data_IF_259533963940
#
_entry.id   IF_259533963940
#
_cell.length_a   1.000
_cell.length_b   1.000
_cell.length_c   1.000
_cell.angle_alpha   90.00
_cell.angle_beta   90.00
_cell.angle_gamma   90.00
#
_symmetry.space_group_name_H-M   'P 1'
#
loop_
_entity.id
_entity.type
_entity.pdbx_description
1 polymer ?
#
# COMPACT_ATOMS: atom_id res chain seq x y z
N UNK A 1 0.87 -13.67 -28.23
CA UNK A 1 2.06 -12.76 -27.61
C UNK A 1 0.93 -11.80 -27.20
N UNK A 2 0.63 -11.30 -26.07
CA UNK A 2 0.21 -10.11 -25.67
C UNK A 2 1.10 -8.92 -26.04
N UNK A 3 0.72 -8.18 -26.06
CA UNK A 3 0.67 -6.25 -26.13
C UNK A 3 1.78 -5.79 -25.10
N UNK A 4 1.55 -6.73 -23.95
CA UNK A 4 2.94 -6.60 -22.67
C UNK A 4 4.01 -6.93 -23.03
N UNK A 5 3.95 -8.65 -23.50
CA UNK A 5 4.69 -9.88 -24.00
C UNK A 5 5.88 -8.24 -25.43
N UNK A 6 5.24 -7.96 -26.52
CA UNK A 6 6.03 -7.15 -26.94
C UNK A 6 6.84 -5.85 -26.13
N UNK A 7 6.00 -5.19 -25.52
CA UNK A 7 6.64 -3.78 -24.85
C UNK A 7 7.73 -4.30 -23.99
N UNK A 8 7.74 -5.21 -23.34
CA UNK A 8 8.79 -5.35 -22.60
C UNK A 8 9.88 -6.31 -23.44
N UNK A 9 9.88 -6.78 -24.33
CA UNK A 9 10.85 -7.54 -24.98
C UNK A 9 11.58 -6.98 -25.22
N UNK A 10 10.86 -5.76 -26.57
CA UNK A 10 11.51 -4.37 -27.02
C UNK A 10 12.55 -3.25 -26.10
N UNK A 11 12.11 -3.46 -24.82
CA UNK A 11 12.78 -2.68 -23.71
C UNK A 11 14.06 -3.54 -23.38
N UNK A 12 14.47 -4.65 -23.22
CA UNK A 12 15.42 -5.42 -22.42
C UNK A 12 16.61 -5.47 -23.36
N UNK A 13 16.20 -4.65 -25.08
CA UNK A 13 17.27 -4.13 -26.38
C UNK A 13 17.82 -3.09 -26.22
N UNK A 14 18.52 -2.62 -25.27
CA UNK A 14 19.54 -1.37 -24.72
C UNK A 14 19.46 0.03 -25.67
N UNK A 15 18.43 0.01 -26.11
CA UNK A 15 18.92 1.85 -27.00
C UNK A 15 17.65 2.78 -26.54
N UNK A 16 16.87 3.06 -25.39
CA UNK A 16 16.28 3.95 -25.21
C UNK A 16 16.24 5.17 -24.44
N UNK A 17 15.72 6.46 -24.59
CA UNK A 17 15.74 7.34 -23.90
C UNK A 17 15.57 7.36 -22.81
N UNK A 18 15.83 8.43 -21.50
CA UNK A 18 15.72 8.61 -20.11
C UNK A 18 14.22 8.80 -20.33
N UNK A 19 13.45 9.16 -21.14
CA UNK A 19 12.19 9.78 -21.14
C UNK A 19 10.98 8.52 -21.38
N UNK A 20 11.59 7.70 -22.49
CA UNK A 20 10.84 6.50 -22.84
C UNK A 20 10.83 5.54 -21.37
N UNK A 21 11.77 5.04 -20.92
CA UNK A 21 12.27 4.32 -19.60
C UNK A 21 11.23 5.10 -18.51
N UNK A 22 11.07 6.15 -18.37
CA UNK A 22 10.18 6.98 -17.54
C UNK A 22 9.09 6.40 -17.50
N UNK A 23 8.02 6.36 -18.50
CA UNK A 23 6.98 5.71 -19.04
C UNK A 23 6.79 4.74 -19.08
N UNK A 24 7.77 3.73 -19.41
CA UNK A 24 7.14 2.41 -19.50
C UNK A 24 7.59 2.03 -17.76
N UNK A 25 8.10 2.48 -16.72
CA UNK A 25 7.98 2.64 -15.73
C UNK A 25 7.07 3.01 -15.08
N UNK A 26 6.18 4.03 -15.21
CA UNK A 26 4.69 4.61 -14.66
C UNK A 26 3.52 3.89 -15.33
N UNK A 27 3.97 2.91 -16.77
CA UNK A 27 3.02 1.77 -17.45
C UNK A 27 3.29 0.44 -16.85
N UNK A 28 4.21 0.14 -16.24
CA UNK A 28 4.42 -1.22 -15.69
C UNK A 28 3.90 -1.33 -14.17
N UNK A 29 3.94 0.12 -13.11
CA UNK A 29 3.13 0.59 -12.05
C UNK A 29 1.61 0.37 -11.98
N UNK A 30 0.74 0.80 -12.94
CA UNK A 30 0.33 1.09 -13.22
C UNK A 30 -0.75 -0.31 -12.95
N UNK A 31 -1.94 -0.13 -12.53
CA UNK A 31 -3.02 -1.48 -12.35
C UNK A 31 -3.76 -2.17 -13.76
N UNK A 32 -3.63 -1.25 -14.92
CA UNK A 32 -4.45 -1.61 -15.43
C UNK A 32 -3.40 -2.77 -16.55
N UNK A 33 -4.13 -4.14 -16.64
CA UNK A 33 -3.44 -5.24 -17.40
C UNK A 33 -1.96 -5.72 -16.60
N UNK A 34 -2.57 -5.91 -15.00
CA UNK A 34 -1.13 -6.43 -14.48
C UNK A 34 -1.11 -7.70 -14.29
N UNK A 35 -2.05 -8.67 -14.84
CA UNK A 35 -1.95 -10.15 -15.21
C UNK A 35 -1.14 -10.14 -16.21
N UNK A 36 -1.27 -9.57 -17.08
CA UNK A 36 -0.54 -10.00 -18.74
C UNK A 36 1.42 -9.60 -18.51
N UNK A 37 1.32 -8.04 -17.61
CA UNK A 37 2.80 -7.48 -17.73
C UNK A 37 3.45 -8.91 -16.65
N UNK A 38 2.83 -8.93 -15.34
CA UNK A 38 3.34 -10.48 -14.41
C UNK A 38 3.69 -11.72 -15.74
N UNK A 39 2.95 -12.09 -16.66
CA UNK A 39 3.41 -13.01 -17.18
C UNK A 39 4.56 -12.80 -17.97
N UNK A 40 4.13 -11.30 -18.69
CA UNK A 40 5.59 -11.23 -19.79
C UNK A 40 6.80 -10.82 -19.08
N UNK A 41 6.85 -10.09 -17.83
CA UNK A 41 7.59 -10.59 -17.04
C UNK A 41 8.27 -11.67 -16.88
N UNK A 42 7.84 -12.60 -16.25
CA UNK A 42 8.36 -13.73 -15.88
C UNK A 42 8.64 -14.72 -17.06
N UNK A 43 7.90 -15.17 -18.40
CA UNK A 43 8.70 -15.16 -19.43
C UNK A 43 10.06 -14.61 -19.70
N UNK A 44 10.07 -13.43 -19.48
CA UNK A 44 11.63 -13.07 -19.92
C UNK A 44 12.38 -13.49 -18.65
N UNK A 45 12.25 -13.27 -17.81
CA UNK A 45 12.91 -14.28 -16.92
C UNK A 45 13.42 -15.59 -17.04
N UNK A 46 12.47 -15.95 -17.59
CA UNK A 46 12.94 -18.21 -17.78
C UNK A 46 13.42 -17.67 -18.83
N UNK A 47 13.87 -17.13 -19.84
CA UNK A 47 14.42 -17.24 -21.45
C UNK A 47 15.67 -16.41 -20.89
N UNK A 48 16.13 -16.22 -19.89
CA UNK A 48 17.26 -15.27 -19.77
C UNK A 48 18.31 -16.81 -18.85
N UNK A 49 18.64 -17.65 -20.47
CA UNK A 49 19.64 -18.50 -19.95
C UNK A 49 21.04 -17.79 -20.10
N UNK A 50 21.46 -17.44 -18.66
CA UNK A 50 22.99 -17.60 -18.44
C UNK A 50 23.67 -18.47 -18.72
N UNK A 51 24.23 -18.51 -20.17
CA UNK A 51 25.58 -19.27 -20.08
C UNK A 51 26.84 -18.42 -19.52
N UNK A 52 27.25 -19.33 -18.95
CA UNK A 52 28.59 -18.44 -18.34
C UNK A 52 29.79 -18.40 -19.72
N UNK A 53 30.36 -17.00 -19.66
CA UNK A 53 31.02 -16.72 -21.15
C UNK A 53 32.49 -17.33 -20.47
N UNK A 54 32.97 -17.02 -21.90
CA UNK A 54 34.76 -18.11 -21.73
C UNK A 54 35.55 -17.06 -20.77
N UNK A 55 34.98 -15.55 -20.59
CA UNK A 55 36.23 -15.15 -19.29
C UNK A 55 35.76 -15.62 -17.91
N UNK A 56 34.45 -15.71 -17.66
CA UNK A 56 33.89 -16.51 -16.42
C UNK A 56 34.52 -17.91 -16.11
N UNK A 57 34.80 -18.52 -17.56
CA UNK A 57 35.09 -20.07 -16.93
C UNK A 57 36.37 -19.87 -16.86
N UNK A 58 37.22 -19.04 -17.60
CA UNK A 58 38.93 -18.94 -17.17
C UNK A 58 38.93 -18.12 -16.14
N UNK A 59 38.14 -17.34 -15.62
CA UNK A 59 38.39 -16.74 -14.23
C UNK A 59 38.07 -17.68 -13.36
N UNK A 60 36.95 -19.05 -13.43
CA UNK A 60 36.68 -19.77 -12.20
C UNK A 60 38.04 -20.96 -12.26
N UNK A 61 38.48 -21.40 -13.46
CA UNK A 61 39.71 -22.19 -13.85
C UNK A 61 41.11 -21.86 -13.20
N UNK A 62 41.76 -20.33 -13.04
CA UNK A 62 42.45 -19.40 -12.35
C UNK A 62 42.23 -19.52 -10.99
N UNK A 63 40.83 -19.28 -10.44
CA UNK A 63 40.58 -19.21 -9.28
C UNK A 63 40.61 -21.16 -8.33
N UNK A 64 40.44 -21.97 -9.05
CA UNK A 64 40.80 -23.28 -8.73
C UNK A 64 42.22 -23.36 -8.95
N UNK A 65 42.77 -23.38 -9.77
CA UNK A 65 44.32 -23.72 -9.55
C UNK A 65 45.19 -22.76 -8.15
N UNK A 66 44.83 -21.96 -8.40
CA UNK A 66 45.26 -20.84 -6.51
C UNK A 66 45.09 -21.47 -5.30
N UNK A 67 43.44 -22.86 -5.48
CA UNK A 67 43.06 -23.18 -3.95
C UNK A 67 43.75 -24.10 -4.22
N UNK A 68 44.66 -24.94 -5.13
CA UNK A 68 44.86 -26.37 -5.38
C UNK A 68 45.86 -26.51 -3.97
N UNK A 69 45.35 -27.38 -3.27
CA UNK A 69 46.64 -27.78 -1.94
C UNK A 69 48.05 -27.93 -2.32
N UNK A 70 49.16 -27.02 -2.33
CA UNK A 70 50.54 -27.11 -2.38
C UNK A 70 50.83 -28.18 -1.46
N UNK A 71 51.29 -29.78 -1.67
CA UNK A 71 51.64 -30.89 -0.89
C UNK A 71 52.86 -30.46 -0.26
N UNK A 72 52.99 -30.30 0.81
CA UNK A 72 53.88 -29.36 1.66
C UNK A 72 54.72 -30.90 2.68
N UNK A 73 55.47 -31.23 2.64
CA UNK A 73 56.33 -32.25 3.21
C UNK A 73 56.05 -32.41 4.66
N UNK A 74 55.64 -33.69 5.50
CA UNK A 74 55.11 -33.96 6.24
C UNK A 74 56.03 -33.98 7.88
N UNK A 75 56.77 -33.02 7.93
CA UNK A 75 57.60 -32.72 9.20
C UNK A 75 57.15 -31.99 10.53
N UNK A 76 55.66 -31.12 10.62
CA UNK A 76 55.28 -30.50 11.15
C UNK A 76 53.84 -30.92 11.68
N UNK A 77 53.89 -32.22 12.34
CA UNK A 77 52.24 -32.95 12.56
C UNK A 77 51.98 -32.52 13.89
N UNK A 78 53.77 -32.81 14.68
CA UNK A 78 53.27 -32.74 16.31
C UNK A 78 52.88 -31.41 16.81
N UNK A 79 53.55 -30.45 16.27
CA UNK A 79 52.95 -29.05 17.13
C UNK A 79 51.80 -28.78 16.54
N UNK A 80 51.06 -28.87 15.25
CA UNK A 80 50.10 -28.43 14.72
C UNK A 80 49.10 -29.16 15.46
N UNK A 81 49.21 -30.44 16.20
CA UNK A 81 47.88 -31.16 16.84
C UNK A 81 47.79 -30.39 18.45
N UNK A 82 48.97 -30.04 18.73
CA UNK A 82 48.95 -29.47 20.30
C UNK A 82 48.07 -27.78 19.66
N UNK A 83 48.59 -27.41 19.06
CA UNK A 83 47.79 -26.10 18.28
C UNK A 83 46.71 -25.90 17.96
N UNK A 84 45.78 -26.70 17.56
CA UNK A 84 44.90 -27.00 16.84
C UNK A 84 43.51 -27.87 18.23
N UNK A 85 44.54 -28.49 19.47
CA UNK A 85 43.74 -28.65 20.72
C UNK A 85 43.31 -26.92 21.42
N UNK A 86 44.17 -26.64 21.53
CA UNK A 86 44.18 -25.28 22.37
C UNK A 86 43.25 -24.15 21.79
N UNK A 87 43.42 -24.25 19.78
CA UNK A 87 42.35 -23.67 19.17
C UNK A 87 40.75 -23.83 19.12
N UNK A 88 40.57 -25.62 19.06
CA UNK A 88 39.32 -26.38 19.53
C UNK A 88 38.96 -25.60 20.63
N UNK A 89 39.52 -25.68 21.42
CA UNK A 89 39.09 -24.95 23.27
C UNK A 89 38.41 -23.25 23.34
N UNK A 90 39.05 -22.47 21.85
CA UNK A 90 38.79 -21.35 21.48
C UNK A 90 37.44 -21.22 20.46
N UNK A 91 37.58 -22.25 19.35
CA UNK A 91 37.08 -22.08 18.28
C UNK A 91 35.29 -22.63 18.18
N UNK A 92 35.65 -23.57 19.06
CA UNK A 92 34.09 -24.31 19.45
C UNK A 92 32.92 -23.23 20.14
N UNK A 93 33.49 -22.79 21.43
CA UNK A 93 32.96 -22.32 22.06
C UNK A 93 32.64 -20.78 20.48
N UNK A 94 33.41 -20.20 20.14
CA UNK A 94 32.78 -19.19 19.67
C UNK A 94 32.08 -19.43 17.98
N UNK A 95 32.41 -20.63 17.44
CA UNK A 95 30.97 -21.08 16.57
C UNK A 95 30.14 -21.36 17.10
N UNK A 96 29.84 -21.99 18.24
CA UNK A 96 28.75 -22.25 18.83
C UNK A 96 27.70 -20.76 19.33
N UNK A 97 28.42 -19.58 19.87
CA UNK A 97 28.07 -18.28 19.85
C UNK A 97 27.70 -18.17 18.77
N UNK A 98 28.33 -17.98 17.29
CA UNK A 98 28.32 -17.48 16.02
C UNK A 98 26.69 -18.67 15.42
N UNK A 99 27.06 -19.56 15.61
CA UNK A 99 25.89 -20.57 15.22
C UNK A 99 24.42 -20.52 15.74
N UNK A 100 24.74 -19.89 17.16
CA UNK A 100 23.02 -19.75 17.78
C UNK A 100 22.74 -18.48 17.29
N UNK A 101 23.68 -17.47 17.25
CA UNK A 101 23.57 -15.80 16.75
C UNK A 101 22.92 -16.07 15.36
N UNK A 102 23.32 -17.15 14.25
CA UNK A 102 23.09 -17.29 13.17
C UNK A 102 21.51 -17.91 13.13
N UNK A 103 21.49 -18.79 13.81
CA UNK A 103 20.25 -19.49 14.31
C UNK A 103 18.97 -19.05 14.67
N UNK A 104 19.34 -17.94 16.05
CA UNK A 104 18.36 -16.76 16.24
C UNK A 104 17.92 -16.14 14.96
N UNK A 105 18.64 -15.65 14.48
CA UNK A 105 18.63 -14.37 13.26
C UNK A 105 18.00 -14.82 12.27
N UNK A 106 18.36 -16.16 12.16
CA UNK A 106 17.59 -17.13 10.93
C UNK A 106 15.94 -17.39 10.92
N UNK A 107 16.04 -17.79 12.48
CA UNK A 107 14.04 -18.46 12.87
C UNK A 107 13.57 -16.56 13.34
N UNK A 108 14.03 -15.58 12.38
CA UNK A 108 13.08 -14.88 11.77
C UNK A 108 12.10 -15.39 11.68
N UNK A 109 10.80 -16.12 12.21
CA UNK A 109 9.69 -16.80 11.29
C UNK A 109 9.40 -15.95 10.15
N UNK A 110 9.85 -15.81 8.99
CA UNK A 110 9.29 -15.31 7.81
C UNK A 110 7.71 -15.80 7.73
N UNK A 111 7.18 -14.77 8.64
CA UNK A 111 5.52 -14.53 8.26
C UNK A 111 5.07 -14.33 7.20
N UNK A 112 4.31 -15.55 6.69
CA UNK A 112 3.68 -15.24 5.35
C UNK A 112 2.69 -13.87 5.27
N UNK A 113 3.01 -13.33 4.42
CA UNK A 113 2.27 -11.83 4.86
C UNK A 113 0.79 -12.58 3.29
N UNK A 114 -0.31 -11.51 4.41
CA UNK A 114 -1.90 -12.29 3.32
C UNK A 114 -1.94 -10.51 2.79
N UNK A 115 -2.13 -10.67 1.93
CA UNK A 115 -2.61 -9.47 0.96
C UNK A 115 -4.27 -10.13 0.49
N UNK A 116 -4.66 -8.39 1.68
CA UNK A 116 -6.20 -9.01 1.30
C UNK A 116 -6.82 -7.36 0.29
N UNK A 117 -7.15 -7.77 -0.97
CA UNK A 117 -7.97 -6.88 -1.40
C UNK A 117 -9.02 -6.29 -1.75
N UNK A 118 -10.01 -5.64 -1.74
CA UNK A 118 -11.35 -5.29 -1.53
C UNK A 118 -11.69 -4.68 -3.12
N UNK A 119 -12.33 -5.36 -4.35
CA UNK A 119 -12.71 -4.51 -5.21
C UNK A 119 -13.04 -3.34 -5.10
N UNK A 120 -13.51 -2.78 -6.21
CA UNK A 120 -13.99 -1.25 -5.96
C UNK A 120 -15.76 -1.51 -6.50
N UNK A 121 -16.88 -0.78 -5.57
CA UNK A 121 -18.01 -0.90 -5.32
C UNK A 121 -18.22 -1.75 -4.53
N UNK A 122 -17.29 -3.26 -3.75
CA UNK A 122 -17.64 -3.74 -2.62
C UNK A 122 -16.93 -3.17 -1.45
N UNK A 123 -17.70 -3.58 -0.16
CA UNK A 123 -16.73 -3.51 1.17
C UNK A 123 -16.88 -4.97 1.77
N UNK A 124 -16.06 -5.13 2.91
CA UNK A 124 -15.52 -6.29 3.46
C UNK A 124 -15.03 -5.87 4.79
N UNK A 125 -15.42 -6.44 6.21
CA UNK A 125 -15.30 -7.17 7.10
C UNK A 125 -14.53 -8.06 6.96
N UNK A 126 -13.77 -8.11 7.68
CA UNK A 126 -12.34 -9.07 8.26
C UNK A 126 -11.82 -8.85 9.89
N UNK A 127 -11.50 -10.30 10.22
CA UNK A 127 -11.08 -10.60 11.86
C UNK A 127 -9.40 -10.37 11.67
N UNK A 128 -8.60 -9.95 12.09
CA UNK A 128 -7.32 -9.97 11.80
C UNK A 128 -6.84 -11.31 13.11
N UNK A 129 -5.55 -11.63 12.56
CA UNK A 129 -5.10 -12.90 13.73
C UNK A 129 -5.25 -12.55 15.09
N UNK A 130 -5.09 -11.11 15.51
CA UNK A 130 -5.15 -10.67 16.75
C UNK A 130 -6.51 -10.67 17.75
N UNK A 131 -7.52 -11.04 16.70
CA UNK A 131 -9.19 -10.42 17.11
C UNK A 131 -9.17 -9.10 16.50
N UNK A 132 -8.62 -8.50 16.24
CA UNK A 132 -8.99 -7.14 15.66
C UNK A 132 -9.77 -7.04 14.23
N UNK A 133 -11.40 -6.29 14.66
CA UNK A 133 -11.75 -6.42 13.26
C UNK A 133 -11.66 -5.03 12.49
N UNK A 134 -11.07 -5.22 11.53
CA UNK A 134 -10.99 -4.77 10.57
C UNK A 134 -12.21 -4.50 9.14
N UNK A 135 -12.94 -3.24 8.53
CA UNK A 135 -13.90 -3.07 8.02
C UNK A 135 -13.26 -2.22 6.89
N UNK A 136 -13.28 -2.66 5.99
CA UNK A 136 -12.39 -2.19 4.41
C UNK A 136 -13.09 -1.89 3.57
N UNK A 137 -12.73 -0.56 2.99
CA UNK A 137 -13.80 0.06 2.19
C UNK A 137 -13.40 0.02 0.67
N UNK A 138 -14.34 0.36 -0.37
CA UNK A 138 -13.96 0.11 -1.77
C UNK A 138 -12.56 0.40 -2.23
N UNK A 139 -12.28 -0.59 -3.18
CA UNK A 139 -10.59 -0.24 -3.42
C UNK A 139 -9.65 -0.50 -2.81
N UNK A 140 -9.53 -0.99 -1.35
CA UNK A 140 -9.26 -0.88 -0.26
C UNK A 140 -7.67 -2.36 -0.41
N UNK A 141 -6.54 -1.96 -0.47
CA UNK A 141 -5.51 -3.41 0.08
C UNK A 141 -4.91 -2.95 1.54
N UNK A 142 -5.20 -4.42 1.68
CA UNK A 142 -4.77 -4.40 3.42
C UNK A 142 -3.59 -5.57 3.58
N UNK A 143 -2.43 -5.57 4.06
CA UNK A 143 -1.47 -6.68 3.86
C UNK A 143 -1.16 -6.25 5.46
N UNK A 144 -1.17 -8.01 6.45
CA UNK A 144 -1.00 -8.20 7.46
C UNK A 144 -0.29 -9.41 7.79
N UNK A 145 0.09 -9.95 8.59
CA UNK A 145 0.94 -11.26 8.71
C UNK A 145 0.06 -11.81 8.74
N UNK A 146 -0.01 -13.61 8.55
CA UNK A 146 -0.99 -14.45 9.09
C UNK A 146 -0.82 -15.12 10.73
N UNK A 147 0.39 -14.59 11.30
CA UNK A 147 0.35 -14.24 12.46
C UNK A 147 1.23 -13.14 13.95
N UNK A 148 0.65 -12.48 14.09
CA UNK A 148 1.67 -11.36 14.71
C UNK A 148 2.67 -11.88 15.92
N UNK A 149 3.68 -11.44 15.83
CA UNK A 149 5.09 -11.94 16.67
C UNK A 149 5.50 -10.62 16.74
N UNK A 150 6.14 -10.67 17.88
CA UNK A 150 7.19 -9.92 18.56
C UNK A 150 6.02 -8.67 18.79
N UNK A 151 6.82 -8.15 19.45
CA UNK A 151 6.44 -6.60 20.36
C UNK A 151 5.58 -5.79 19.74
N UNK A 152 5.03 -6.07 18.02
CA UNK A 152 4.50 -4.88 17.43
C UNK A 152 3.81 -5.95 16.82
N UNK A 153 2.15 -5.36 16.78
CA UNK A 153 1.02 -5.48 15.59
C UNK A 153 0.79 -4.54 14.56
N UNK A 154 1.64 -4.92 13.20
CA UNK A 154 1.85 -4.09 11.97
C UNK A 154 0.71 -5.00 10.48
N UNK A 155 -0.11 -4.12 10.48
CA UNK A 155 -0.49 -3.86 9.12
C UNK A 155 -0.01 -2.98 8.27
N UNK A 156 -0.40 -2.94 6.97
CA UNK A 156 0.12 -1.58 5.87
C UNK A 156 -1.51 -1.99 4.70
N UNK A 157 -1.64 -0.89 4.88
CA UNK A 157 -3.35 0.37 4.42
C UNK A 157 -2.44 1.23 3.13
N UNK A 158 -3.52 0.66 1.90
CA UNK A 158 -3.67 1.25 1.02
C UNK A 158 -5.27 1.37 0.45
N UNK A 159 -5.72 2.44 0.98
CA UNK A 159 -7.48 2.90 1.00
C UNK A 159 -7.72 3.22 2.65
N UNK A 160 -8.54 2.93 2.43
CA UNK A 160 -9.86 3.27 3.60
C UNK A 160 -10.40 2.01 4.31
N UNK A 161 -10.18 1.89 5.79
CA UNK A 161 -10.46 1.01 6.52
C UNK A 161 -10.92 1.53 8.11
N UNK A 162 -11.89 1.22 8.64
CA UNK A 162 -12.26 1.62 9.88
C UNK A 162 -11.88 0.22 10.84
N UNK A 163 -11.18 0.29 12.13
CA UNK A 163 -10.43 -0.43 12.76
C UNK A 163 -10.74 -0.47 14.50
N UNK A 164 -11.32 -1.33 14.85
CA UNK A 164 -12.24 -1.83 16.22
C UNK A 164 -11.31 -2.95 16.72
N UNK A 165 -9.63 -1.95 17.04
CA UNK A 165 -8.58 -2.92 17.72
C UNK A 165 -8.48 -3.39 18.81
N UNK A 166 -8.59 -4.87 18.68
CA UNK A 166 -8.70 -5.34 20.40
C UNK A 166 -7.21 -4.84 21.30
N UNK A 167 -8.25 -4.29 22.53
CA UNK A 167 -7.01 -3.72 23.74
C UNK A 167 -6.02 -4.81 24.26
N UNK A 168 -4.68 -3.78 23.93
CA UNK A 168 -3.35 -4.83 24.14
C UNK A 168 -2.16 -3.78 24.88
N UNK A 169 -1.98 -3.61 25.75
CA UNK A 169 -0.67 -2.46 25.93
C UNK A 169 0.31 -2.63 25.86
N UNK A 170 0.59 -4.12 26.07
CA UNK A 170 2.04 -4.85 25.60
C UNK A 170 2.67 -4.69 24.42
N UNK A 171 1.84 -4.58 23.20
CA UNK A 171 1.97 -5.11 21.75
C UNK A 171 1.00 -4.12 21.24
N UNK A 172 1.65 -2.76 20.82
CA UNK A 172 0.98 -1.35 19.87
C UNK A 172 0.45 -2.35 18.51
N UNK A 173 -0.33 -1.77 18.08
CA UNK A 173 -1.02 -1.66 17.00
C UNK A 173 -0.37 -0.77 15.91
N UNK A 174 -0.23 -1.15 14.65
CA UNK A 174 0.64 0.29 14.40
C UNK A 174 -0.04 -0.15 12.22
N UNK A 175 -0.97 0.92 12.06
CA UNK A 175 -1.46 1.01 10.94
C UNK A 175 -0.35 1.47 10.11
N UNK A 176 0.34 1.07 9.00
CA UNK A 176 1.29 1.75 8.15
C UNK A 176 0.15 2.70 6.93
N UNK A 177 0.63 3.41 6.49
CA UNK A 177 0.22 3.58 5.02
C UNK A 177 1.47 4.20 4.66
N UNK A 178 1.12 5.01 3.32
CA UNK A 178 2.42 5.39 2.39
C UNK A 178 2.96 6.93 3.03
N UNK A 179 2.14 7.31 3.95
CA UNK A 179 2.90 8.67 4.33
C UNK A 179 2.94 8.73 5.53
N UNK A 180 2.04 7.93 6.58
CA UNK A 180 1.74 8.02 8.28
C UNK A 180 1.77 6.52 8.35
N UNK A 181 2.12 7.16 9.99
CA UNK A 181 1.80 5.41 11.28
C UNK A 181 0.87 5.39 11.65
N UNK A 182 -0.07 5.15 12.13
CA UNK A 182 -1.24 5.21 13.32
C UNK A 182 -1.29 4.13 14.49
N UNK A 183 -0.78 4.31 15.45
CA UNK A 183 -0.31 4.04 16.68
C UNK A 183 -1.17 3.93 17.69
N UNK A 184 -1.79 2.85 17.82
CA UNK A 184 -2.78 2.62 19.06
C UNK A 184 -3.04 0.86 19.74
N UNK A 185 -3.12 1.11 21.03
CA UNK A 185 -2.86 -0.20 21.89
C UNK A 185 -4.58 -0.31 21.91
N UNK A 186 -5.66 -0.34 21.22
CA UNK A 186 -6.87 -0.83 22.48
C UNK A 186 -8.14 0.87 21.65
N UNK A 187 -8.10 1.00 20.32
CA UNK A 187 -8.75 2.05 19.63
C UNK A 187 -9.63 1.50 18.46
N UNK A 188 -10.53 2.60 18.54
CA UNK A 188 -11.66 2.33 17.36
C UNK A 188 -11.70 3.47 16.49
N UNK A 189 -11.18 4.01 14.84
CA UNK A 189 -10.68 4.55 14.40
C UNK A 189 -10.97 4.30 12.64
N UNK A 190 -11.28 5.40 11.93
CA UNK A 190 -10.92 5.83 10.73
C UNK A 190 -9.41 5.53 10.34
N UNK A 191 -8.98 5.09 9.26
CA UNK A 191 -7.57 5.60 8.11
C UNK A 191 -8.48 5.94 6.60
N UNK A 192 -8.27 6.89 6.25
CA UNK A 192 -8.30 7.07 4.46
C UNK A 192 -6.69 7.43 4.15
N UNK A 193 -6.47 6.29 3.17
CA UNK A 193 -4.97 6.53 2.47
C UNK A 193 -4.87 6.12 1.55
N UNK A 194 -5.99 6.49 0.53
CA UNK A 194 -6.19 6.25 -1.13
C UNK A 194 -4.25 6.60 -1.55
N UNK A 195 -4.09 6.02 -2.57
CA UNK A 195 -2.38 6.20 -3.26
C UNK A 195 -3.29 7.55 -4.19
N UNK A 196 -4.14 7.84 -4.68
CA UNK A 196 -4.28 8.65 -5.81
C UNK A 196 -5.10 10.06 -5.15
N UNK A 197 -5.01 9.44 -3.53
CA UNK A 197 -5.74 10.96 -2.98
C UNK A 197 -4.70 12.24 -2.19
N UNK A 198 -4.89 12.95 -2.55
CA UNK A 198 -3.94 14.59 -1.88
C UNK A 198 -3.88 14.58 -0.50
N UNK A 199 -4.57 13.68 0.16
CA UNK A 199 -4.84 13.67 1.34
C UNK A 199 -5.11 12.32 2.29
N UNK A 200 -4.10 12.32 3.42
CA UNK A 200 -4.18 10.70 4.60
C UNK A 200 -5.12 11.76 5.66
N UNK A 201 -5.94 10.97 6.22
CA UNK A 201 -7.02 11.37 7.37
C UNK A 201 -6.96 10.27 8.17
N UNK A 202 -6.76 10.56 9.24
CA UNK A 202 -6.76 9.75 10.51
C UNK A 202 -8.32 10.11 11.92
N UNK A 203 -9.06 9.53 11.75
CA UNK A 203 -10.44 9.84 12.63
C UNK A 203 -10.83 9.12 13.96
N UNK A 204 -10.51 9.74 14.82
CA UNK A 204 -10.64 8.83 16.48
C UNK A 204 -12.05 8.65 16.87
N UNK A 205 -12.47 7.58 16.40
CA UNK A 205 -13.87 7.46 17.37
C UNK A 205 -13.98 6.92 18.88
N UNK A 206 -13.18 6.55 19.77
CA UNK A 206 -12.99 6.21 20.84
C UNK A 206 -11.48 5.44 21.13
N UNK A 207 -10.81 5.68 22.12
CA UNK A 207 -9.72 5.37 22.74
C UNK A 207 -8.95 6.97 22.56
N UNK A 208 -7.46 6.18 22.28
CA UNK A 208 -6.20 7.41 21.79
C UNK A 208 -5.66 6.35 20.42
N UNK A 209 -4.71 7.84 19.85
CA UNK A 209 -3.88 7.55 18.80
C UNK A 209 -2.97 8.50 18.56
N UNK A 210 -1.62 8.25 18.66
CA UNK A 210 -0.69 8.22 18.01
C UNK A 210 -0.48 8.46 16.70
N UNK A 211 -0.46 9.71 15.81
CA UNK A 211 0.37 9.53 14.51
C UNK A 211 1.22 9.92 14.77
N UNK A 212 1.88 9.09 13.55
CA UNK A 212 3.52 9.33 13.48
C UNK A 212 3.92 9.40 12.12
N UNK A 213 4.89 10.05 11.68
CA UNK A 213 5.60 10.40 10.30
C UNK A 213 6.36 8.93 10.26
N UNK A 214 6.40 8.65 8.56
CA UNK A 214 7.51 7.54 8.25
C UNK A 214 8.58 6.80 9.05
N UNK A 215 9.15 8.25 9.58
CA UNK A 215 10.78 8.02 9.99
C UNK A 215 10.34 7.51 12.06
N UNK A 216 8.86 7.64 12.43
CA UNK A 216 8.43 7.19 13.73
C UNK A 216 8.75 9.45 14.20
N UNK A 217 8.73 9.86 13.87
CA UNK A 217 8.55 11.27 14.20
C UNK A 217 7.14 11.35 15.02
N UNK A 218 6.52 11.14 15.76
CA UNK A 218 5.43 11.61 16.58
C UNK A 218 5.08 13.31 16.10
N UNK A 219 3.75 12.96 15.21
CA UNK A 219 3.07 14.58 15.03
C UNK A 219 1.84 15.16 15.94
N UNK A 220 1.35 14.30 15.98
CA UNK A 220 0.05 14.40 17.23
C UNK A 220 -0.41 12.90 17.80
N UNK A 221 -1.08 13.28 19.11
CA UNK A 221 -2.11 12.41 19.85
C UNK A 221 -3.50 13.01 19.67
N UNK A 222 -4.59 12.05 18.98
CA UNK A 222 -5.81 12.13 19.28
C UNK A 222 -6.50 11.77 19.76
N UNK A 223 -8.01 12.48 20.69
CA UNK A 223 -8.75 12.24 21.40
C UNK A 223 -10.29 12.04 20.50
N UNK A 224 -10.98 11.23 21.44
CA UNK A 224 -12.49 10.89 20.84
C UNK A 224 -12.76 12.31 19.79
N UNK A 225 -13.73 12.26 18.81
CA UNK A 225 -14.31 12.75 17.83
C UNK A 225 -12.76 14.21 17.34
N UNK A 226 -11.69 13.76 17.66
CA UNK A 226 -10.35 14.50 16.61
C UNK A 226 -10.35 13.74 15.31
N UNK A 227 -10.07 14.38 14.32
CA UNK A 227 -9.60 14.26 13.24
C UNK A 227 -8.39 14.77 12.58
N UNK A 228 -7.26 14.17 12.43
CA UNK A 228 -5.88 14.43 11.60
C UNK A 228 -6.09 14.78 9.92
N UNK A 229 -5.79 15.49 9.18
CA UNK A 229 -5.60 15.69 7.97
C UNK A 229 -4.46 15.90 7.88
N UNK A 230 -3.97 14.88 6.92
CA UNK A 230 -2.21 15.07 6.15
C UNK A 230 -2.24 15.81 5.29
N UNK A 231 -1.60 16.74 3.93
CA UNK A 231 -1.52 16.81 3.02
C UNK A 231 -0.20 16.42 2.52
N UNK A 232 -0.59 15.31 1.52
CA UNK A 232 0.68 14.14 0.82
C UNK A 232 1.91 14.67 0.08
N UNK A 233 1.19 15.95 -0.37
CA UNK A 233 2.12 16.68 -0.87
C UNK A 233 2.87 17.64 -0.47
N UNK A 234 2.71 18.40 0.57
CA UNK A 234 3.21 19.51 1.15
C UNK A 234 3.59 18.67 2.48
N UNK A 235 3.81 17.69 3.22
CA UNK A 235 3.76 17.34 4.49
C UNK A 235 3.20 18.16 5.67
N UNK A 236 2.17 19.13 5.48
CA UNK A 236 1.49 19.59 6.22
C UNK A 236 0.21 18.93 7.20
N UNK A 237 -0.16 19.16 8.36
CA UNK A 237 -1.05 18.54 8.85
C UNK A 237 -1.88 19.70 9.66
N UNK A 238 -3.29 19.10 9.52
CA UNK A 238 -4.56 19.99 10.44
C UNK A 238 -5.00 18.74 11.65
N UNK A 239 -5.34 19.62 12.72
CA UNK A 239 -6.61 18.73 13.19
C UNK A 239 -7.16 19.40 13.42
N UNK A 240 -8.76 18.77 13.41
CA UNK A 240 -10.00 19.30 13.12
C UNK A 240 -10.83 18.55 14.28
N UNK A 241 -12.04 19.28 14.99
CA UNK A 241 -12.89 18.47 15.63
C UNK A 241 -14.23 18.60 14.51
N UNK A 242 -14.62 17.06 15.12
CA UNK A 242 -15.47 16.63 13.92
C UNK A 242 -16.56 15.41 14.64
N UNK A 243 -17.81 15.58 14.21
CA UNK A 243 -18.30 13.79 13.98
C UNK A 243 -17.79 12.84 13.81
N UNK A 244 -16.51 11.94 14.89
CA UNK A 244 -16.41 10.35 14.21
C UNK A 244 -17.52 10.20 13.18
N UNK A 245 -18.29 9.68 14.05
CA UNK A 245 -19.68 9.07 13.41
C UNK A 245 -20.17 9.14 12.14
N UNK A 246 -19.72 10.13 11.39
CA UNK A 246 -19.92 11.06 10.19
C UNK A 246 -19.12 10.40 9.38
N UNK A 247 -17.67 10.48 9.78
CA UNK A 247 -16.40 9.72 8.82
C UNK A 247 -16.21 7.66 8.76
N UNK A 248 -17.27 7.14 10.13
CA UNK A 248 -17.53 5.80 9.85
C UNK A 248 -18.39 5.38 9.45
N UNK A 249 -19.67 6.48 9.05
CA UNK A 249 -21.09 5.80 8.72
C UNK A 249 -21.44 5.19 7.24
N UNK A 250 -19.64 4.87 6.68
CA UNK A 250 -19.99 4.21 5.66
C UNK A 250 -19.63 2.87 5.88
N UNK A 251 -19.19 2.23 6.97
CA UNK A 251 -19.15 0.93 7.83
C UNK A 251 -20.88 0.11 7.97
N UNK A 252 -21.59 1.57 8.20
CA UNK A 252 -23.11 0.63 8.06
C UNK A 252 -24.11 1.39 6.96
N UNK A 253 -23.22 1.49 5.98
CA UNK A 253 -23.94 1.56 4.68
C UNK A 253 -24.86 2.67 4.83
N UNK A 254 -23.64 4.01 5.08
CA UNK A 254 -24.03 5.49 4.78
C UNK A 254 -23.30 5.91 3.73
N UNK A 255 -23.48 6.93 3.59
CA UNK A 255 -22.49 7.92 2.20
C UNK A 255 -22.54 9.34 2.91
N UNK A 256 -21.23 9.42 3.03
CA UNK A 256 -21.27 11.26 3.32
C UNK A 256 -20.45 11.73 2.98
N UNK A 257 -20.62 12.85 2.67
CA UNK A 257 -19.70 13.71 1.98
C UNK A 257 -19.69 14.87 2.46
N UNK A 258 -18.34 14.64 3.55
CA UNK A 258 -18.44 15.94 4.15
C UNK A 258 -17.46 17.11 4.14
N UNK A 259 -17.38 18.12 3.38
CA UNK A 259 -17.06 19.32 3.27
C UNK A 259 -16.12 18.98 1.97
N UNK A 260 -16.46 18.04 1.16
CA UNK A 260 -15.55 17.54 0.10
C UNK A 260 -15.49 18.19 -1.22
N UNK A 261 -14.81 18.46 -1.99
CA UNK A 261 -14.59 18.96 -3.53
C UNK A 261 -15.74 18.05 -4.11
N UNK A 262 -16.08 19.09 -5.23
CA UNK A 262 -16.58 18.14 -6.49
C UNK A 262 -15.64 16.91 -6.62
N UNK A 263 -14.74 17.47 -7.55
CA UNK A 263 -13.60 16.36 -7.86
C UNK A 263 -13.34 15.00 -6.93
N UNK A 264 -13.06 15.59 -5.34
CA UNK A 264 -13.02 14.59 -4.23
C UNK A 264 -14.43 13.91 -3.97
N UNK A 265 -15.62 14.24 -4.45
CA UNK A 265 -17.15 13.43 -4.30
C UNK A 265 -17.01 12.48 -5.33
N UNK A 266 -16.83 12.75 -6.03
CA UNK A 266 -16.84 12.29 -8.02
C UNK A 266 -15.58 10.97 -7.75
N UNK A 267 -14.56 10.86 -7.41
CA UNK A 267 -13.90 9.95 -7.14
C UNK A 267 -14.01 9.26 -6.17
N UNK A 268 -14.96 9.42 -4.93
CA UNK A 268 -15.57 8.60 -4.02
C UNK A 268 -16.52 7.82 -4.13
N UNK A 269 -17.75 8.28 -5.47
CA UNK A 269 -18.47 7.81 -6.25
C UNK A 269 -17.92 7.23 -7.29
N UNK A 270 -16.92 7.05 -7.97
CA UNK A 270 -16.04 5.93 -8.39
C UNK A 270 -15.70 4.73 -8.03
N UNK A 271 -15.13 4.71 -6.68
CA UNK A 271 -15.10 4.02 -6.10
C UNK A 271 -16.19 2.89 -5.38
N UNK A 272 -17.06 3.60 -5.07
CA UNK A 272 -18.23 3.12 -4.25
C UNK A 272 -19.07 2.50 -5.24
N UNK A 273 -18.89 2.89 -6.67
CA UNK A 273 -19.69 2.29 -7.28
C UNK A 273 -19.21 1.57 -8.55
N UNK A 274 -17.81 1.47 -8.50
CA UNK A 274 -17.06 0.52 -9.50
C UNK A 274 -17.54 1.60 -11.23
N UNK A 275 -17.48 2.42 -11.48
CA UNK A 275 -18.04 3.19 -12.46
C UNK A 275 -16.60 4.35 -12.84
N UNK A 276 -16.57 5.23 -13.75
CA UNK A 276 -15.64 6.20 -14.12
C UNK A 276 -16.95 7.47 -14.65
N UNK A 277 -16.02 8.40 -14.29
CA UNK A 277 -17.14 9.81 -14.07
C UNK A 277 -15.83 10.52 -15.05
N UNK A 278 -16.24 11.11 -15.98
CA UNK A 278 -15.28 12.03 -16.69
C UNK A 278 -16.20 13.43 -16.90
N UNK A 279 -15.45 14.40 -16.28
CA UNK A 279 -15.76 15.72 -15.43
C UNK A 279 -14.47 16.98 -16.96
N UNK A 280 -15.55 17.41 -17.10
CA UNK A 280 -14.43 18.55 -18.21
C UNK A 280 -13.56 19.86 -16.83
N UNK A 281 -12.49 20.31 -17.31
CA UNK A 281 -11.57 20.79 -16.39
C UNK A 281 -12.38 22.07 -15.89
N UNK A 282 -12.62 22.45 -16.90
CA UNK A 282 -13.79 24.07 -16.34
C UNK A 282 -15.21 23.83 -15.25
N UNK A 283 -15.20 22.76 -14.93
CA UNK A 283 -16.10 22.38 -14.16
C UNK A 283 -15.42 21.83 -12.67
N UNK A 284 -14.40 21.68 -12.44
CA UNK A 284 -13.85 21.74 -11.65
C UNK A 284 -13.32 22.81 -10.51
N UNK A 285 -13.84 22.57 -9.22
CA UNK A 285 -14.14 24.11 -8.55
C UNK A 285 -13.39 23.90 -6.96
N UNK A 286 -12.82 24.76 -7.01
CA UNK A 286 -12.53 24.67 -4.65
C UNK A 286 -13.52 24.63 -4.09
N UNK A 287 -15.14 24.80 -4.53
CA UNK A 287 -16.03 24.73 -3.73
C UNK A 287 -16.14 23.41 -3.09
N UNK A 288 -16.73 23.56 -1.91
CA UNK A 288 -17.00 22.03 -0.78
C UNK A 288 -18.30 22.14 -0.78
N UNK A 289 -18.79 20.57 -0.55
CA UNK A 289 -20.15 20.47 -0.80
C UNK A 289 -20.26 19.29 0.76
N UNK A 290 -21.59 19.86 1.38
CA UNK A 290 -21.66 18.55 2.12
C UNK A 290 -22.94 17.67 1.74
N UNK A 291 -23.20 17.05 1.30
CA UNK A 291 -23.84 15.89 1.11
C UNK A 291 -24.12 14.85 2.57
N UNK A 292 -25.40 13.85 2.46
CA UNK A 292 -25.52 12.61 3.22
C UNK A 292 -26.87 11.67 3.03
N UNK A 293 -26.26 10.68 2.29
CA UNK A 293 -27.22 9.93 1.99
C UNK A 293 -27.07 8.44 3.46
N UNK A 294 -28.65 8.31 3.97
CA UNK A 294 -28.60 7.50 5.10
C UNK A 294 -28.30 5.73 4.75
N UNK A 295 -28.56 5.81 3.64
CA UNK A 295 -28.16 4.22 2.74
C UNK A 295 -27.30 4.66 1.58
N UNK A 296 -26.74 3.38 1.10
CA UNK A 296 -26.33 3.03 -0.52
C UNK A 296 -27.70 2.95 -1.23
N UNK A 297 -27.44 4.16 -1.91
CA UNK A 297 -28.54 4.45 -2.94
C UNK A 297 -28.10 4.26 -4.04
N UNK A 298 -29.24 3.95 -5.07
CA UNK A 298 -28.64 3.30 -6.43
C UNK A 298 -28.08 4.89 -7.34
N UNK A 299 -27.11 4.65 -7.98
CA UNK A 299 -26.11 5.83 -9.08
C UNK A 299 -27.09 6.87 -9.32
N UNK A 300 -28.30 6.41 -9.76
CA UNK A 300 -28.82 7.77 -11.02
C UNK A 300 -29.54 8.17 -9.54
N UNK A 301 -29.80 7.74 -8.54
CA UNK A 301 -30.36 8.87 -7.45
C UNK A 301 -29.24 9.58 -6.98
N UNK A 302 -28.35 9.34 -6.04
CA UNK A 302 -27.22 10.03 -6.07
C UNK A 302 -26.60 10.86 -6.61
N UNK A 303 -26.16 10.55 -7.93
CA UNK A 303 -25.93 11.83 -9.17
C UNK A 303 -27.42 13.06 -9.24
N UNK A 304 -28.38 12.28 -9.33
CA UNK A 304 -29.57 13.04 -9.65
C UNK A 304 -29.16 14.64 -8.18
N UNK A 305 -29.08 13.87 -6.93
CA UNK A 305 -29.16 14.84 -6.17
C UNK A 305 -28.04 15.37 -5.83
N UNK A 306 -26.49 14.93 -6.13
CA UNK A 306 -25.12 15.50 -5.94
C UNK A 306 -25.57 16.42 -7.11
N UNK A 307 -25.99 16.54 -8.54
CA UNK A 307 -26.02 17.58 -9.50
C UNK A 307 -27.08 18.59 -8.92
N UNK A 308 -28.30 18.21 -8.40
CA UNK A 308 -29.14 19.40 -7.92
C UNK A 308 -28.16 20.50 -7.20
N UNK A 309 -27.56 19.68 -5.78
CA UNK A 309 -27.74 20.12 -4.95
C UNK A 309 -26.06 21.16 -5.50
N UNK A 310 -24.99 20.79 -6.31
CA UNK A 310 -24.17 21.91 -6.77
C UNK A 310 -24.70 22.63 -7.80
N UNK A 311 -25.86 22.10 -8.33
CA UNK A 311 -26.41 23.55 -9.42
C UNK A 311 -25.14 23.48 -10.45
N UNK A 312 -26.28 23.99 -11.95
CA UNK A 312 -25.05 24.26 -12.90
C UNK A 312 -24.40 23.01 -13.61
N UNK A 313 -24.65 21.91 -13.10
CA UNK A 313 -23.99 21.01 -13.36
C UNK A 313 -25.09 19.65 -13.95
N UNK A 314 -25.19 18.69 -15.06
CA UNK A 314 -26.10 17.80 -15.08
C UNK A 314 -24.61 16.24 -15.45
N UNK A 315 -25.65 15.43 -15.96
CA UNK A 315 -25.30 13.81 -16.15
C UNK A 315 -25.57 13.40 -17.44
N UNK A 316 -24.72 12.51 -17.98
CA UNK A 316 -24.98 11.70 -19.16
C UNK A 316 -24.55 10.59 -18.77
N UNK A 317 -25.12 8.89 -18.91
CA UNK A 317 -25.10 7.54 -19.16
C UNK A 317 -23.99 7.44 -20.70
N UNK A 318 -23.04 7.70 -20.28
CA UNK A 318 -22.12 7.37 -22.16
C UNK A 318 -22.20 6.04 -21.97
N UNK A 319 -21.90 4.93 -21.13
CA UNK A 319 -22.05 3.17 -21.20
C UNK A 319 -22.43 2.96 -19.71
N UNK A 320 -22.19 1.65 -19.88
CA UNK A 320 -22.76 0.86 -18.38
C UNK A 320 -22.18 1.39 -17.38
N UNK A 321 -20.95 2.07 -17.38
CA UNK A 321 -20.10 1.97 -16.06
C UNK A 321 -19.31 3.84 -16.64
N UNK A 322 -19.80 4.41 -17.11
CA UNK A 322 -19.18 5.77 -17.76
C UNK A 322 -20.11 6.70 -17.70
N UNK A 323 -20.37 8.14 -16.76
CA UNK A 323 -20.76 8.67 -16.47
C UNK A 323 -20.41 10.31 -17.25
N UNK A 324 -20.47 10.50 -17.81
CA UNK A 324 -20.10 12.25 -18.42
C UNK A 324 -20.81 13.35 -17.65
N UNK A 325 -20.23 13.93 -16.72
CA UNK A 325 -20.56 15.77 -16.49
C UNK A 325 -20.45 16.54 -17.59
N UNK A 326 -21.98 17.37 -17.28
CA UNK A 326 -21.79 18.63 -18.28
C UNK A 326 -22.03 19.42 -17.43
N UNK A 327 -22.11 20.83 -17.78
CA UNK A 327 -23.14 21.91 -17.75
C UNK A 327 -24.23 22.31 -18.59
N UNK A 328 -25.30 21.91 -18.23
CA UNK A 328 -26.14 22.36 -18.71
C UNK A 328 -26.29 23.59 -19.71
N UNK A 329 -26.34 24.05 -20.88
CA UNK A 329 -26.54 25.35 -21.49
C UNK A 329 -27.61 26.20 -20.71
N UNK A 330 -27.47 26.97 -20.69
CA UNK A 330 -28.93 28.31 -19.85
C UNK A 330 -29.26 28.78 -21.33
N UNK A 331 -30.71 28.13 -21.25
CA UNK A 331 -32.04 28.23 -22.14
C UNK A 331 -32.33 29.09 -21.55
N UNK A 332 -31.94 29.95 -21.27
CA UNK A 332 -32.34 31.92 -20.90
C UNK A 332 -31.64 32.78 -21.30
N UNK A 333 -31.80 33.06 -22.77
CA UNK A 333 -31.15 34.09 -23.64
C UNK A 333 -32.26 33.61 -24.91
N UNK A 334 -33.26 34.08 -25.07
CA UNK A 334 -33.98 33.76 -26.19
C UNK A 334 -35.14 34.81 -25.74
N UNK A 335 -35.38 36.02 -25.53
CA UNK A 335 -36.56 36.86 -25.81
C UNK A 335 -35.85 38.38 -26.52
#
# INVERSE_FOLDING_TARGET
>A
MSNAHKIIKNFTSDKFSPELKEKLWKWLVDSSEQAEKEEALMELWEDQNFKADAGTERSYQNFRRKIAPRQRKATARYTLRRWAQVAAVFLIPLLSIVASYLYIQSNEEHTELVEYYVPRGEQKQITLPDGTTAYLNSGTLLVYPQKFTGDIRSVYLIGEANFDVKKDKQHPFIVKTNHLKVKVLGTKFNVHAYAEDEKTTTTLESGSVVVQKANNEDIITLTPNEQLEYDNPSGEFNKKIIDASVYSGWTRGELNFAAMTLSDIFITIERIYDIHIIVPPHLATTDVYTIKFKQKAPIKEIMNIVTKTIGNIDYKVEDENILLIYSPLNKKGGR
#
